data_IF_027077009542
#
_entry.id   IF_027077009542
#
_cell.length_a   1.000
_cell.length_b   1.000
_cell.length_c   1.000
_cell.angle_alpha   90.00
_cell.angle_beta   90.00
_cell.angle_gamma   90.00
#
_symmetry.space_group_name_H-M   'P 1'
#
loop_
_entity.id
_entity.type
_entity.pdbx_description
1 polymer ?
#
# COMPACT_ATOMS: atom_id res chain seq x y z
N UNK A 1 18.96 -5.53 25.56
CA UNK A 1 17.91 -4.46 24.77
C UNK A 1 18.15 -4.93 23.50
N UNK A 2 17.42 -5.77 22.97
CA UNK A 2 18.04 -6.36 21.51
C UNK A 2 17.61 -5.33 20.29
N UNK A 3 18.51 -4.53 20.26
CA UNK A 3 18.50 -3.84 18.63
C UNK A 3 18.13 -5.16 17.44
N UNK A 4 16.21 -5.07 17.30
CA UNK A 4 15.95 -5.68 16.14
C UNK A 4 16.43 -4.84 15.09
N UNK A 5 17.21 -4.73 14.00
CA UNK A 5 17.71 -4.64 13.10
C UNK A 5 16.67 -4.32 12.12
N UNK A 6 16.34 -3.11 12.31
CA UNK A 6 14.61 -2.85 11.48
C UNK A 6 15.16 -2.72 10.06
N UNK A 7 14.91 -4.09 9.55
CA UNK A 7 14.75 -4.17 8.12
C UNK A 7 14.12 -2.99 7.64
N UNK A 8 14.68 -1.93 6.24
CA UNK A 8 14.00 -0.78 6.23
C UNK A 8 12.93 -1.19 5.58
N UNK A 9 11.74 -0.13 5.52
CA UNK A 9 10.71 0.35 5.41
C UNK A 9 10.33 -0.27 3.31
N UNK A 10 11.55 0.44 3.08
CA UNK A 10 11.95 0.08 1.99
C UNK A 10 12.11 -1.31 1.09
N UNK A 11 12.13 -2.49 1.79
CA UNK A 11 12.25 -3.89 1.83
C UNK A 11 10.54 -4.13 1.99
N UNK A 12 10.01 -3.85 2.71
CA UNK A 12 8.74 -4.01 2.55
C UNK A 12 7.63 -2.98 1.25
N UNK A 13 8.19 -2.11 0.91
CA UNK A 13 7.53 -1.56 -0.34
C UNK A 13 8.28 -2.19 -1.68
N UNK A 14 9.18 -3.02 -1.27
CA UNK A 14 9.63 -3.79 -2.86
C UNK A 14 8.99 -4.81 -2.83
N UNK A 15 9.11 -5.24 -1.73
CA UNK A 15 8.20 -6.77 -1.90
C UNK A 15 6.45 -6.55 -2.31
N UNK A 16 5.73 -5.61 -1.81
CA UNK A 16 4.57 -4.98 -2.36
C UNK A 16 4.48 -4.85 -3.75
N UNK A 17 5.69 -4.14 -4.37
CA UNK A 17 5.57 -3.76 -5.46
C UNK A 17 6.09 -5.18 -6.75
N UNK A 18 6.74 -5.82 -6.03
CA UNK A 18 6.89 -7.43 -6.25
C UNK A 18 5.61 -8.45 -6.84
N UNK A 19 4.67 -8.28 -5.49
CA UNK A 19 3.59 -8.83 -5.46
C UNK A 19 2.32 -8.12 -6.28
N UNK A 20 2.70 -6.72 -6.50
CA UNK A 20 1.93 -6.37 -7.60
C UNK A 20 2.46 -6.83 -9.06
N UNK A 21 3.45 -6.89 -9.14
CA UNK A 21 3.56 -7.07 -10.87
C UNK A 21 3.42 -8.53 -11.46
N UNK A 22 2.85 -9.40 -10.07
CA UNK A 22 2.30 -10.61 -10.16
C UNK A 22 1.07 -10.76 -10.16
N UNK A 23 0.28 -9.32 -9.82
CA UNK A 23 -0.93 -9.22 -9.86
C UNK A 23 -1.52 -9.76 -8.30
N UNK A 24 -1.45 -9.60 -7.18
CA UNK A 24 -1.50 -9.96 -6.35
C UNK A 24 -1.73 -8.62 -5.09
N UNK A 25 -2.43 -8.67 -4.98
CA UNK A 25 -2.51 -7.01 -4.02
C UNK A 25 -2.91 -7.56 -2.27
N UNK A 26 -2.24 -6.58 -1.28
CA UNK A 26 -2.54 -6.44 0.28
C UNK A 26 -3.41 -5.45 0.27
N UNK A 27 -4.30 -5.72 1.00
CA UNK A 27 -5.48 -4.30 1.33
C UNK A 27 -5.57 -4.75 2.61
N UNK A 28 -6.50 -3.51 3.47
CA UNK A 28 -7.04 -4.09 4.75
C UNK A 28 -8.88 -3.69 4.40
N UNK A 29 -9.27 -5.36 4.89
CA UNK A 29 -10.58 -5.67 4.32
C UNK A 29 -11.24 -5.82 6.57
N UNK A 30 -12.43 -5.13 6.34
CA UNK A 30 -12.77 -5.23 7.73
C UNK A 30 -11.50 -5.44 9.04
N UNK A 31 -10.66 -4.42 8.80
CA UNK A 31 -9.53 -3.95 9.89
C UNK A 31 -8.59 -5.61 10.11
N UNK A 32 -8.54 -6.29 8.88
CA UNK A 32 -7.91 -7.31 8.58
C UNK A 32 -6.59 -7.47 7.30
N UNK A 33 -5.28 -7.48 7.42
CA UNK A 33 -4.61 -7.90 6.12
C UNK A 33 -5.37 -8.91 5.29
N UNK A 34 -5.94 -8.48 3.98
CA UNK A 34 -6.44 -9.28 3.20
C UNK A 34 -5.09 -9.28 1.75
N UNK A 35 -4.91 -11.15 1.30
CA UNK A 35 -4.63 -10.78 -0.03
C UNK A 35 -5.36 -11.38 -1.10
N UNK A 36 -5.61 -10.22 -1.94
CA UNK A 36 -5.77 -10.54 -3.51
C UNK A 36 -5.24 -11.03 -4.75
N UNK A 37 -5.75 -11.84 -4.82
CA UNK A 37 -5.50 -12.04 -6.71
C UNK A 37 -6.57 -12.53 -7.13
N UNK A 38 -6.12 -11.65 -8.82
CA UNK A 38 -6.12 -11.41 -9.78
C UNK A 38 -5.91 -11.34 -11.12
N UNK A 39 -6.01 -12.97 -11.44
CA UNK A 39 -5.30 -13.25 -12.88
C UNK A 39 -3.32 -13.52 -12.61
N UNK A 40 -3.00 -14.40 -11.31
CA UNK A 40 -1.91 -13.69 -11.18
C UNK A 40 -0.82 -14.58 -11.64
N UNK A 41 0.62 -14.20 -12.13
CA UNK A 41 1.23 -14.73 -12.46
C UNK A 41 1.80 -15.77 -12.07
N UNK A 42 1.89 -16.71 -11.48
CA UNK A 42 2.64 -17.62 -10.67
C UNK A 42 3.79 -18.02 -10.52
N UNK A 43 4.44 -18.08 -12.35
CA UNK A 43 5.95 -18.27 -12.30
C UNK A 43 6.57 -16.70 -11.89
N UNK A 44 6.24 -16.21 -11.59
CA UNK A 44 6.74 -14.64 -11.02
C UNK A 44 6.72 -14.74 -9.64
N UNK A 45 5.64 -15.05 -9.49
CA UNK A 45 5.03 -15.38 -7.78
C UNK A 45 5.90 -16.30 -6.90
N UNK A 46 6.03 -17.36 -7.28
CA UNK A 46 6.31 -18.07 -6.78
C UNK A 46 7.91 -18.56 -5.67
N UNK A 47 9.05 -17.47 -6.92
CA UNK A 47 10.24 -17.46 -6.19
C UNK A 47 9.98 -16.81 -5.02
N UNK A 48 9.32 -15.63 -4.96
CA UNK A 48 9.16 -14.46 -3.85
C UNK A 48 8.21 -14.84 -3.22
N UNK A 49 7.58 -15.88 -2.70
CA UNK A 49 6.15 -16.09 -2.10
C UNK A 49 6.93 -16.14 -0.59
N UNK A 50 8.20 -16.82 -0.59
CA UNK A 50 8.77 -16.85 0.98
C UNK A 50 8.91 -15.48 1.92
N UNK A 51 9.00 -14.54 1.03
CA UNK A 51 9.46 -13.12 1.65
C UNK A 51 7.70 -12.78 2.53
N UNK A 52 7.14 -13.64 2.56
CA UNK A 52 5.83 -13.41 3.15
C UNK A 52 6.30 -13.69 4.79
N UNK A 53 6.99 -15.10 4.80
CA UNK A 53 7.29 -15.66 6.08
C UNK A 53 8.69 -14.73 6.54
N UNK A 54 9.46 -13.89 5.81
CA UNK A 54 10.31 -13.61 6.22
C UNK A 54 10.19 -12.18 6.64
N UNK A 55 9.83 -11.47 6.04
CA UNK A 55 8.82 -10.10 6.20
C UNK A 55 7.74 -10.33 7.32
N UNK A 56 7.12 -11.20 7.18
CA UNK A 56 6.03 -11.37 8.39
C UNK A 56 4.42 -10.70 8.61
N UNK A 57 3.44 -10.84 8.67
CA UNK A 57 2.26 -10.12 8.60
C UNK A 57 1.98 -8.95 9.33
N UNK A 58 2.79 -8.73 10.12
CA UNK A 58 2.42 -7.96 11.42
C UNK A 58 2.91 -6.26 10.14
N UNK A 59 3.68 -6.62 9.88
CA UNK A 59 5.15 -5.41 9.41
C UNK A 59 4.59 -5.30 7.56
N UNK A 60 3.91 -6.14 7.32
CA UNK A 60 3.09 -6.28 5.91
C UNK A 60 2.14 -5.35 6.55
N UNK A 61 0.92 -5.48 7.11
CA UNK A 61 -0.09 -5.32 7.89
C UNK A 61 0.35 -3.50 8.28
N UNK A 62 1.11 -2.82 8.51
CA UNK A 62 1.71 -2.00 9.52
C UNK A 62 2.17 -0.70 8.30
N UNK A 63 2.81 -1.32 7.04
CA UNK A 63 2.79 -1.00 5.85
C UNK A 63 1.59 -0.54 4.78
N UNK A 64 0.64 -1.42 5.09
CA UNK A 64 0.11 -1.62 4.10
C UNK A 64 -1.41 -0.18 4.60
N UNK A 65 -1.26 -0.27 6.00
CA UNK A 65 -2.60 1.08 6.56
C UNK A 65 -1.90 2.00 6.63
N UNK A 66 -0.44 2.08 6.46
CA UNK A 66 0.40 3.32 7.07
C UNK A 66 0.04 4.04 5.17
N UNK A 67 0.05 3.22 4.55
CA UNK A 67 0.18 3.45 2.94
C UNK A 67 -1.17 3.65 2.56
N UNK A 68 -2.65 3.14 2.95
CA UNK A 68 -3.77 3.57 2.52
C UNK A 68 -4.33 4.69 3.32
N UNK A 69 -3.76 5.28 4.89
CA UNK A 69 -3.34 6.13 5.83
C UNK A 69 -3.56 7.55 4.67
N UNK A 70 -1.94 7.55 3.99
CA UNK A 70 -1.47 8.25 3.16
C UNK A 70 -2.15 8.66 1.64
N UNK A 71 -2.88 7.60 0.68
CA UNK A 71 -3.76 7.95 -0.45
C UNK A 71 -5.15 8.59 0.35
N UNK A 72 -5.60 8.09 1.37
CA UNK A 72 -6.89 8.42 1.81
C UNK A 72 -6.34 10.23 2.59
N UNK A 73 -5.63 10.74 2.64
CA UNK A 73 -4.82 12.12 2.65
C UNK A 73 -5.06 12.85 1.31
N UNK A 74 -4.22 12.00 0.63
CA UNK A 74 -4.33 13.26 -0.32
C UNK A 74 -5.08 13.09 -1.54
N UNK A 75 -6.42 11.94 -1.46
CA UNK A 75 -7.28 12.07 -2.16
C UNK A 75 -8.12 13.25 -1.39
N UNK A 76 -8.24 13.51 -0.43
CA UNK A 76 -8.78 14.59 0.30
C UNK A 76 -8.39 15.84 -0.19
N UNK A 77 -6.75 15.56 0.10
CA UNK A 77 -6.28 16.99 -0.63
C UNK A 77 -6.35 18.03 -1.76
N UNK A 78 -6.89 16.33 -2.77
CA UNK A 78 -7.08 17.04 -3.91
C UNK A 78 -8.28 17.22 -3.81
N UNK A 79 -9.32 16.73 -3.80
CA UNK A 79 -10.80 17.34 -3.32
C UNK A 79 -11.25 18.66 -2.59
N UNK A 80 -10.41 18.87 -2.04
CA UNK A 80 -10.38 20.08 -0.83
C UNK A 80 -9.76 21.43 -2.19
N UNK A 81 -8.75 21.47 -3.01
CA UNK A 81 -7.87 21.79 -3.73
C UNK A 81 -8.65 21.79 -5.04
N UNK A 82 -9.56 21.05 -5.89
CA UNK A 82 -10.79 21.48 -6.71
C UNK A 82 -11.99 21.79 -5.74
N UNK A 83 -12.43 21.80 -4.96
CA UNK A 83 -13.53 22.67 -4.53
C UNK A 83 -13.11 24.21 -5.15
N UNK A 84 -11.55 24.27 -3.99
CA UNK A 84 -11.37 25.49 -3.91
C UNK A 84 -11.07 26.47 -5.65
N UNK A 85 -10.55 25.56 -6.87
CA UNK A 85 -10.36 25.75 -7.86
C UNK A 85 -11.77 26.42 -8.88
N UNK A 86 -12.72 25.31 -8.01
CA UNK A 86 -13.90 25.99 -8.57
C UNK A 86 -14.61 26.91 -8.25
N UNK A 87 -14.52 27.54 -6.53
CA UNK A 87 -15.02 28.62 -6.23
C UNK A 87 -14.56 29.50 -6.38
N UNK A 88 -12.80 29.51 -7.12
CA UNK A 88 -12.31 30.71 -7.15
C UNK A 88 -12.77 30.95 -9.19
N UNK A 89 -13.19 30.07 -9.27
CA UNK A 89 -13.31 30.06 -11.03
C UNK A 89 -14.77 30.79 -11.55
N UNK A 90 -15.98 30.61 -10.25
CA UNK A 90 -17.00 31.28 -10.12
C UNK A 90 -16.82 32.63 -9.48
N UNK A 91 -15.82 32.75 -8.65
CA UNK A 91 -16.33 34.35 -8.13
C UNK A 91 -15.48 35.56 -9.37
N UNK A 92 -14.31 35.11 -10.17
CA UNK A 92 -14.60 35.40 -11.62
C UNK A 92 -15.50 35.72 -12.08
N UNK A 93 -16.10 35.53 -12.33
CA UNK A 93 -17.59 35.07 -13.59
C UNK A 93 -18.39 36.29 -13.26
#
# INVERSE_FOLDING_TARGET
MSITATMPDAYVAEFIDLARSANIHFDIVNDRLTMRMVNPNWEMWKPCRHLLDEIGQARIEAYVRGKAAQDSAVTRWTHVSAERLHMAAEAMR
#
